data_IF_667584846094
#
_entry.id   IF_667584846094
#
_cell.length_a   1.000
_cell.length_b   1.000
_cell.length_c   1.000
_cell.angle_alpha   90.00
_cell.angle_beta   90.00
_cell.angle_gamma   90.00
#
_symmetry.space_group_name_H-M   'P 1'
#
loop_
_entity.id
_entity.type
_entity.pdbx_description
1 polymer ?
#
# COMPACT_ATOMS: atom_id res chain seq x y z
N UNK A 1 2.67 -34.69 16.05
CA UNK A 1 1.64 -34.07 15.60
C UNK A 1 1.42 -35.31 14.05
N UNK A 2 0.37 -35.67 13.60
CA UNK A 2 0.13 -36.48 12.77
C UNK A 2 -0.24 -35.88 10.98
N UNK A 3 0.67 -36.35 10.08
CA UNK A 3 0.63 -35.80 8.89
C UNK A 3 -1.34 -35.33 8.36
N UNK A 4 -1.79 -35.82 9.13
CA UNK A 4 -3.39 -35.35 8.65
C UNK A 4 -4.05 -34.46 9.70
N UNK A 5 -3.12 -34.53 10.65
CA UNK A 5 -3.18 -32.82 11.51
C UNK A 5 -2.28 -31.69 10.60
N UNK A 6 -1.48 -31.82 9.63
CA UNK A 6 -0.55 -30.75 9.21
C UNK A 6 -1.35 -30.25 7.94
N UNK A 7 -2.77 -31.39 6.81
CA UNK A 7 -3.05 -31.22 6.05
C UNK A 7 -4.24 -30.37 6.63
N UNK A 8 -5.24 -30.91 7.71
CA UNK A 8 -5.90 -30.14 8.43
C UNK A 8 -5.63 -28.65 8.40
N UNK A 9 -4.54 -28.56 8.99
CA UNK A 9 -3.96 -27.16 9.27
C UNK A 9 -3.71 -26.21 8.34
N UNK A 10 -2.56 -26.51 6.84
CA UNK A 10 -3.01 -25.89 5.86
C UNK A 10 -4.26 -25.59 4.95
N UNK A 11 -5.03 -26.36 5.47
CA UNK A 11 -6.54 -26.11 4.81
C UNK A 11 -7.55 -24.94 5.54
N UNK A 12 -7.18 -25.20 6.76
CA UNK A 12 -7.49 -23.89 7.65
C UNK A 12 -6.87 -22.90 7.29
N UNK A 13 -5.87 -22.63 7.26
CA UNK A 13 -5.06 -21.35 7.06
C UNK A 13 -5.34 -21.12 5.70
N UNK A 14 -5.67 -21.79 4.67
CA UNK A 14 -5.72 -21.11 3.14
C UNK A 14 -7.43 -20.99 3.54
N UNK A 15 -8.16 -21.14 3.97
CA UNK A 15 -9.19 -20.78 4.43
C UNK A 15 -9.45 -19.65 5.43
N UNK A 16 -8.63 -19.15 5.81
CA UNK A 16 -8.75 -17.92 6.14
C UNK A 16 -7.75 -17.03 5.62
N UNK A 17 -7.31 -17.12 4.87
CA UNK A 17 -5.90 -16.45 3.93
C UNK A 17 -6.67 -15.11 3.92
N UNK A 18 -8.07 -14.75 3.53
CA UNK A 18 -8.99 -13.19 2.29
C UNK A 18 -8.72 -12.89 3.55
N UNK A 19 -8.69 -13.36 5.52
CA UNK A 19 -8.35 -12.24 6.38
C UNK A 19 -7.24 -11.96 6.45
N UNK A 20 -6.43 -12.31 5.70
CA UNK A 20 -4.97 -11.48 6.41
C UNK A 20 -5.04 -9.95 5.97
N UNK A 21 -5.31 -9.32 4.80
CA UNK A 21 -5.55 -8.21 4.16
C UNK A 21 -6.00 -7.40 5.59
N UNK A 22 -7.24 -7.81 5.92
CA UNK A 22 -8.47 -7.16 6.93
C UNK A 22 -7.48 -7.14 8.10
N UNK A 23 -6.61 -8.03 8.76
CA UNK A 23 -5.84 -8.24 10.07
C UNK A 23 -4.66 -7.46 9.80
N UNK A 24 -4.13 -7.30 8.51
CA UNK A 24 -2.99 -6.42 8.38
C UNK A 24 -3.76 -5.20 8.65
N UNK A 25 -4.63 -4.88 7.38
CA UNK A 25 -5.46 -3.44 7.46
C UNK A 25 -5.66 -3.14 9.13
N UNK A 26 -6.22 -3.87 10.21
CA UNK A 26 -6.69 -3.39 10.91
C UNK A 26 -5.58 -2.84 11.85
N UNK A 27 -4.53 -4.13 12.05
CA UNK A 27 -3.26 -3.60 12.62
C UNK A 27 -2.37 -2.12 12.30
N UNK A 28 -2.69 -2.31 10.89
CA UNK A 28 -2.13 -0.81 10.51
C UNK A 28 -2.57 0.25 10.67
N UNK A 29 -4.04 0.17 10.77
CA UNK A 29 -5.27 1.56 10.86
C UNK A 29 -4.82 1.76 12.65
N UNK A 30 -4.88 0.88 13.32
CA UNK A 30 -4.56 1.34 14.64
C UNK A 30 -3.11 1.66 14.86
N UNK A 31 -2.64 1.53 14.14
CA UNK A 31 -1.21 2.54 14.15
C UNK A 31 -1.07 3.57 13.73
N UNK A 32 -1.95 3.89 12.62
CA UNK A 32 -2.73 5.23 12.07
C UNK A 32 -2.87 6.07 12.91
N UNK A 33 -4.13 5.66 13.14
CA UNK A 33 -4.86 6.51 13.88
C UNK A 33 -4.30 7.40 15.07
N UNK A 34 -3.14 6.31 15.82
CA UNK A 34 -2.21 7.00 16.65
C UNK A 34 -0.94 7.87 15.97
N UNK A 35 -0.46 7.36 15.02
CA UNK A 35 0.36 8.16 14.54
C UNK A 35 -0.48 9.95 13.78
N UNK A 36 -1.66 9.50 13.62
CA UNK A 36 -2.24 10.93 13.43
C UNK A 36 -2.73 12.19 14.14
N UNK A 37 -2.92 10.86 15.55
CA UNK A 37 -3.24 11.73 16.66
C UNK A 37 -1.76 12.03 17.24
N UNK A 38 -0.78 12.41 16.75
CA UNK A 38 0.64 12.64 17.07
C UNK A 38 0.82 13.58 16.74
N UNK A 39 0.65 15.05 17.07
CA UNK A 39 1.16 16.03 16.18
C UNK A 39 2.29 16.58 16.78
N UNK A 40 2.95 15.30 16.63
CA UNK A 40 4.75 16.13 17.02
C UNK A 40 5.51 16.21 15.62
N UNK A 41 6.05 17.29 15.18
CA UNK A 41 7.30 17.52 14.26
C UNK A 41 8.05 16.83 14.42
N UNK A 42 8.23 16.17 15.28
CA UNK A 42 9.60 15.55 15.92
C UNK A 42 10.17 13.42 15.76
N UNK A 43 8.88 12.99 15.00
CA UNK A 43 9.26 11.47 14.73
C UNK A 43 8.97 11.37 13.14
N UNK A 44 9.69 11.62 12.39
CA UNK A 44 9.89 11.16 10.87
C UNK A 44 9.65 9.57 10.97
N UNK A 45 8.31 9.31 10.89
CA UNK A 45 8.05 7.92 10.91
C UNK A 45 8.35 7.05 9.77
N UNK A 46 9.47 5.47 9.75
CA UNK A 46 9.92 5.68 8.61
C UNK A 46 8.96 5.11 7.66
N UNK A 47 9.01 5.59 6.49
CA UNK A 47 8.27 5.22 4.96
C UNK A 47 7.95 4.15 5.23
N UNK A 48 6.35 3.68 5.48
CA UNK A 48 5.85 1.98 4.95
C UNK A 48 6.04 2.05 3.28
N UNK A 49 6.24 0.52 3.14
CA UNK A 49 6.23 -0.11 1.76
C UNK A 49 4.94 0.02 1.12
N UNK A 50 5.26 1.08 0.61
CA UNK A 50 4.06 1.62 -0.94
C UNK A 50 3.05 2.22 -0.16
N UNK A 51 3.59 3.09 0.59
CA UNK A 51 2.05 3.97 1.68
C UNK A 51 2.81 5.26 1.54
N UNK A 52 3.46 6.05 1.30
CA UNK A 52 3.96 7.40 1.24
C UNK A 52 3.12 8.62 0.33
N UNK A 53 3.15 10.00 0.90
CA UNK A 53 1.90 10.51 0.42
C UNK A 53 2.91 10.87 -1.22
N UNK A 54 2.69 11.10 -2.31
CA UNK A 54 2.94 12.06 -3.20
C UNK A 54 2.13 12.95 -3.65
N UNK A 55 2.91 14.35 -3.98
CA UNK A 55 2.44 15.58 -4.61
C UNK A 55 3.21 15.50 -6.00
N UNK A 56 2.44 15.55 -7.11
CA UNK A 56 2.86 15.93 -8.19
C UNK A 56 2.66 17.31 -8.67
N UNK A 57 3.28 17.93 -9.35
CA UNK A 57 2.77 19.53 -9.65
C UNK A 57 3.78 19.84 -10.96
N UNK A 58 3.02 20.03 -12.07
CA UNK A 58 4.17 20.26 -13.54
C UNK A 58 4.76 18.47 -13.33
N UNK A 59 6.44 18.84 -13.27
CA UNK A 59 7.52 18.10 -13.70
C UNK A 59 7.74 18.01 -12.36
N UNK A 60 7.08 18.62 -11.02
CA UNK A 60 7.96 18.00 -9.78
C UNK A 60 7.20 17.39 -9.09
N UNK A 61 7.86 16.18 -8.31
CA UNK A 61 7.33 15.51 -7.71
C UNK A 61 8.17 15.32 -6.10
N UNK A 62 7.16 15.19 -5.03
CA UNK A 62 7.69 15.23 -4.08
C UNK A 62 6.99 13.94 -3.23
N UNK A 63 7.72 12.97 -2.43
CA UNK A 63 7.15 12.37 -1.55
C UNK A 63 7.48 11.93 -0.09
N UNK A 64 6.62 12.36 0.94
CA UNK A 64 6.63 12.27 2.24
C UNK A 64 5.83 11.19 2.92
N UNK A 65 6.51 10.98 4.33
CA UNK A 65 5.39 10.07 4.68
C UNK A 65 3.77 10.58 5.33
N UNK A 66 2.82 9.34 5.31
CA UNK A 66 1.76 9.56 5.27
C UNK A 66 1.08 10.18 6.60
N UNK A 67 2.43 9.83 7.54
CA UNK A 67 1.92 11.24 8.79
C UNK A 67 2.12 12.59 8.70
N UNK A 68 2.77 12.98 7.75
CA UNK A 68 2.79 14.29 7.06
C UNK A 68 1.71 15.34 6.61
N UNK A 69 0.80 15.74 7.87
CA UNK A 69 -0.34 16.66 7.42
C UNK A 69 -0.46 17.89 6.33
N UNK A 70 1.73 18.52 6.74
CA UNK A 70 1.89 19.70 5.83
C UNK A 70 3.15 19.53 5.35
N UNK A 71 2.71 19.66 3.88
CA UNK A 71 4.42 19.90 3.03
C UNK A 71 4.20 20.20 1.68
N UNK A 72 5.02 20.90 0.64
CA UNK A 72 5.07 21.15 -0.72
C UNK A 72 6.39 21.21 -1.19
N UNK A 73 6.10 21.22 -2.48
CA UNK A 73 6.82 21.32 -3.88
C UNK A 73 7.17 22.40 -4.73
N UNK A 74 7.95 22.59 -5.17
CA UNK A 74 8.12 24.01 -6.49
C UNK A 74 7.82 23.48 -7.66
N UNK A 75 7.06 24.26 -8.21
CA UNK A 75 7.35 23.75 -9.53
C UNK A 75 7.58 25.03 -10.74
N UNK A 76 7.73 25.21 -11.40
CA UNK A 76 7.54 25.68 -12.61
C UNK A 76 6.14 26.01 -13.54
N UNK A 77 5.49 26.66 -14.08
CA UNK A 77 4.43 27.04 -14.92
C UNK A 77 4.76 26.30 -15.97
N UNK A 78 4.10 25.08 -17.04
CA UNK A 78 4.53 24.86 -18.19
C UNK A 78 3.94 25.93 -18.99
N UNK A 79 4.69 26.15 -20.26
CA UNK A 79 4.92 26.87 -21.50
C UNK A 79 3.16 27.27 -21.80
N UNK A 80 2.23 25.85 -21.46
CA UNK A 80 0.71 25.65 -21.54
C UNK A 80 -0.05 27.26 -20.96
N UNK A 81 0.32 27.75 -20.06
CA UNK A 81 0.22 28.17 -18.73
C UNK A 81 -1.06 27.72 -17.73
N UNK A 82 -1.27 25.93 -17.73
CA UNK A 82 -1.80 25.27 -16.87
C UNK A 82 -0.50 24.58 -15.75
N UNK A 83 -0.74 24.62 -14.90
CA UNK A 83 -0.06 23.71 -13.60
C UNK A 83 -1.00 22.58 -13.17
N UNK A 84 -0.74 21.63 -13.54
CA UNK A 84 -1.17 20.48 -13.40
C UNK A 84 -0.77 19.71 -11.87
N UNK A 85 -1.82 19.52 -10.76
CA UNK A 85 -0.96 19.21 -9.52
C UNK A 85 -2.29 17.47 -9.02
N UNK A 86 -1.51 16.93 -8.44
CA UNK A 86 -2.06 15.39 -8.31
C UNK A 86 -1.26 14.89 -7.06
N UNK A 87 -2.52 14.70 -6.03
CA UNK A 87 -1.99 14.09 -4.57
C UNK A 87 -2.35 12.39 -5.09
N UNK A 88 -1.27 11.20 -5.02
CA UNK A 88 -1.60 10.06 -5.33
C UNK A 88 -0.89 9.30 -3.46
N UNK A 89 -0.83 8.04 -3.18
CA UNK A 89 0.19 6.99 -2.59
C UNK A 89 0.89 6.48 -3.61
N UNK A 90 2.27 6.40 -2.81
CA UNK A 90 3.44 5.89 -3.53
C UNK A 90 2.85 4.22 -3.56
N UNK A 91 2.53 3.97 -4.61
CA UNK A 91 2.09 2.39 -4.56
C UNK A 91 2.07 2.01 -5.59
N UNK A 92 1.80 0.35 -5.85
CA UNK A 92 2.23 0.18 -7.09
C UNK A 92 1.07 0.16 -8.30
N UNK A 93 0.10 0.66 -7.47
CA UNK A 93 -1.34 1.34 -8.04
C UNK A 93 -0.72 2.80 -7.71
N UNK A 94 -1.58 3.72 -8.94
CA UNK A 94 -1.68 5.03 -9.08
C UNK A 94 -2.77 5.17 -7.44
N UNK A 95 -2.71 5.47 -6.74
CA UNK A 95 -4.00 5.22 -5.93
C UNK A 95 -4.68 6.95 -5.45
N UNK A 96 -5.73 7.54 -6.28
CA UNK A 96 -5.41 8.94 -5.78
C UNK A 96 -5.29 9.37 -4.19
N UNK A 97 -5.17 10.16 -3.56
CA UNK A 97 -5.62 11.28 -2.09
C UNK A 97 -6.36 12.05 -2.74
N UNK A 98 -7.53 12.17 -3.09
CA UNK A 98 -8.82 13.06 -3.41
C UNK A 98 -9.45 13.93 -2.35
N UNK A 99 -10.15 14.83 -2.22
CA UNK A 99 -10.67 16.09 -1.31
C UNK A 99 -9.88 16.88 -0.62
N UNK A 100 -8.00 17.09 -0.84
CA UNK A 100 -7.33 17.80 -0.46
C UNK A 100 -7.19 18.67 -0.77
N UNK A 101 -7.04 19.95 0.33
CA UNK A 101 -6.85 20.93 -0.35
C UNK A 101 -5.62 21.12 -0.52
N UNK A 102 -5.18 21.66 -1.79
CA UNK A 102 -3.98 22.43 -1.85
C UNK A 102 -3.80 24.27 -2.37
N UNK A 103 -2.82 24.77 -1.78
CA UNK A 103 -2.50 26.11 -2.06
C UNK A 103 -1.13 26.22 -2.89
N UNK A 104 -1.10 26.90 -3.94
CA UNK A 104 -0.87 27.51 -5.05
C UNK A 104 -0.29 28.73 -4.65
N UNK A 105 0.89 28.95 -4.62
CA UNK A 105 1.72 30.27 -4.05
C UNK A 105 2.59 30.88 -5.20
N UNK A 106 2.29 31.97 -6.12
CA UNK A 106 3.12 32.18 -7.17
C UNK A 106 4.73 33.40 -6.79
N UNK A 107 5.83 32.62 -6.64
CA UNK A 107 6.96 33.03 -5.56
C UNK A 107 7.84 34.48 -6.17
N UNK A 108 7.16 34.90 -7.17
CA UNK A 108 7.82 36.09 -8.31
C UNK A 108 6.56 37.11 -7.48
N UNK A 109 5.72 37.08 -7.53
CA UNK A 109 4.21 37.97 -7.14
C UNK A 109 3.44 37.81 -5.97
N UNK A 110 3.69 36.84 -4.95
CA UNK A 110 3.02 36.38 -3.78
C UNK A 110 1.52 36.12 -4.11
N UNK A 111 1.26 35.88 -5.16
CA UNK A 111 -0.55 35.85 -5.15
C UNK A 111 -0.51 34.32 -4.41
N UNK A 112 -1.74 33.83 -4.16
CA UNK A 112 -2.42 32.28 -3.41
C UNK A 112 -3.44 32.36 -3.98
N UNK A 113 -3.45 30.95 -4.33
CA UNK A 113 -4.75 30.46 -4.44
C UNK A 113 -5.35 29.41 -4.00
N UNK A 114 -6.34 28.85 -3.00
CA UNK A 114 -6.70 27.91 -2.61
C UNK A 114 -7.30 26.79 -3.43
N UNK A 115 -6.95 25.64 -4.10
CA UNK A 115 -7.34 24.98 -5.25
C UNK A 115 -8.17 23.74 -4.02
N UNK A 116 -9.26 23.08 -4.29
CA UNK A 116 -9.57 21.42 -3.70
C UNK A 116 -9.52 20.39 -4.67
N UNK A 117 -8.79 19.63 -4.34
CA UNK A 117 -8.03 18.44 -5.05
C UNK A 117 -9.96 17.75 -5.67
N UNK A 118 -9.54 16.94 -6.82
CA UNK A 118 -11.07 16.16 -7.02
C UNK A 118 -10.83 14.86 -6.18
N UNK A 119 -12.09 14.12 -6.34
CA UNK A 119 -11.78 12.51 -5.83
C UNK A 119 -11.02 11.51 -6.73
N UNK A 120 -10.53 12.06 -7.27
CA UNK A 120 -9.41 11.24 -8.07
C UNK A 120 -8.07 12.19 -7.79
N UNK A 121 -7.83 12.86 -6.86
CA UNK A 121 -7.01 13.57 -6.15
C UNK A 121 -6.39 14.61 -7.22
N UNK A 122 -6.55 15.21 -7.94
CA UNK A 122 -6.37 16.10 -9.18
C UNK A 122 -6.70 17.08 -9.26
N UNK A 123 -5.72 18.74 -9.58
CA UNK A 123 -6.42 19.69 -9.99
C UNK A 123 -5.57 20.46 -10.67
N UNK A 124 -6.11 21.63 -11.24
CA UNK A 124 -5.33 22.29 -12.05
C UNK A 124 -4.96 24.22 -11.51
N UNK A 125 -4.13 24.94 -11.66
CA UNK A 125 -3.99 26.23 -11.89
C UNK A 125 -3.71 27.08 -12.93
N UNK A 126 -4.34 27.83 -13.71
CA UNK A 126 -4.23 29.20 -14.46
C UNK A 126 -2.50 29.75 -13.83
N UNK A 127 -1.39 29.73 -14.54
CA UNK A 127 -0.59 30.20 -13.88
C UNK A 127 0.43 31.21 -15.24
N UNK A 128 1.40 31.73 -15.01
CA UNK A 128 2.04 32.73 -15.91
C UNK A 128 3.00 31.44 -16.49
N UNK A 129 3.08 31.39 -17.64
CA UNK A 129 3.96 30.25 -18.11
C UNK A 129 5.29 30.92 -17.94
N UNK A 130 6.47 30.01 -17.24
CA UNK A 130 7.73 29.94 -16.69
C UNK A 130 8.20 30.64 -15.76
N UNK A 131 6.71 31.06 -14.73
CA UNK A 131 6.59 31.33 -13.74
C UNK A 131 7.04 30.42 -12.56
N UNK A 132 7.48 30.64 -11.15
CA UNK A 132 7.85 29.78 -10.07
C UNK A 132 6.45 29.56 -9.29
N UNK A 133 5.65 28.59 -8.70
CA UNK A 133 4.71 28.00 -7.79
C UNK A 133 5.30 27.39 -6.63
N UNK A 134 4.81 27.36 -5.35
CA UNK A 134 4.78 26.61 -4.38
C UNK A 134 3.52 26.01 -4.20
N UNK A 135 3.37 24.96 -4.24
CA UNK A 135 2.61 24.08 -3.96
C UNK A 135 2.19 23.40 -2.83
N UNK A 136 1.54 23.37 -1.72
CA UNK A 136 1.54 23.74 -0.45
C UNK A 136 0.49 22.87 0.18
N UNK A 137 0.68 21.45 0.39
CA UNK A 137 -0.72 20.34 0.24
C UNK A 137 -0.46 20.94 2.30
N UNK A 138 -1.88 21.05 2.47
CA UNK A 138 -2.64 21.11 3.86
C UNK A 138 -3.85 20.09 3.92
N UNK A 139 -3.77 19.30 5.46
CA UNK A 139 -4.56 18.52 6.09
C UNK A 139 -3.88 16.72 5.86
N UNK A 140 -4.12 16.14 6.79
CA UNK A 140 -3.71 14.70 6.79
C UNK A 140 -4.47 13.95 6.33
N UNK A 141 -3.82 12.66 5.50
CA UNK A 141 -5.08 11.77 4.72
C UNK A 141 -6.28 11.04 6.36
N UNK A 142 -7.37 11.44 5.45
CA UNK A 142 -8.45 9.86 5.95
C UNK A 142 -8.02 8.86 6.40
N UNK A 143 -9.04 8.11 7.54
CA UNK A 143 -9.45 6.64 7.56
C UNK A 143 -9.65 6.47 6.11
N UNK A 144 -10.82 6.78 5.89
CA UNK A 144 -11.37 6.26 4.70
C UNK A 144 -10.55 6.42 2.85
N UNK A 145 -9.32 7.40 3.05
CA UNK A 145 -8.07 7.30 2.05
C UNK A 145 -7.53 6.50 2.53
N UNK A 146 -7.22 5.61 3.65
CA UNK A 146 -6.36 5.16 3.88
C UNK A 146 -6.80 3.09 3.32
N UNK A 147 -8.68 2.78 3.74
CA UNK A 147 -9.40 2.50 3.41
C UNK A 147 -9.35 2.06 1.92
N UNK A 148 -9.43 3.31 1.40
CA UNK A 148 -9.12 3.42 -0.22
C UNK A 148 -7.94 2.48 -0.89
N UNK A 149 -7.10 3.16 -0.39
CA UNK A 149 -5.88 2.42 -0.58
C UNK A 149 -5.98 0.63 -0.31
N UNK A 150 -6.36 0.36 0.70
CA UNK A 150 -6.46 -1.17 0.88
C UNK A 150 -7.33 -2.12 -0.17
N UNK A 151 -8.40 -1.25 -0.10
CA UNK A 151 -9.35 -1.85 -1.13
C UNK A 151 -8.84 -2.03 -2.46
N UNK A 152 -7.52 -0.97 -3.10
CA UNK A 152 -7.14 -1.47 -4.46
C UNK A 152 -6.64 -2.69 -4.29
N UNK A 153 -5.98 -3.22 -3.21
CA UNK A 153 -5.30 -4.59 -3.22
C UNK A 153 -6.03 -5.55 -3.01
N UNK A 154 -7.73 -5.74 -3.20
CA UNK A 154 -8.64 -7.03 -2.96
C UNK A 154 -8.81 -7.71 -3.81
N UNK A 155 -8.68 -7.40 -4.86
CA UNK A 155 -8.60 -8.12 -6.22
C UNK A 155 -7.15 -8.67 -6.58
N UNK A 156 -6.18 -8.09 -6.27
CA UNK A 156 -4.93 -9.17 -6.00
C UNK A 156 -4.79 -10.14 -5.30
N UNK A 157 -5.06 -10.01 -3.57
CA UNK A 157 -5.80 -11.10 -2.68
C UNK A 157 -6.23 -12.41 -3.13
N UNK A 158 -7.60 -12.36 -3.72
CA UNK A 158 -8.59 -12.63 -4.36
C UNK A 158 -7.70 -13.84 -5.34
N UNK A 159 -6.74 -13.40 -6.68
CA UNK A 159 -6.37 -13.99 -7.10
C UNK A 159 -5.02 -14.54 -6.74
N UNK A 160 -4.79 -14.04 -5.76
CA UNK A 160 -3.28 -15.18 -4.74
C UNK A 160 -3.72 -16.23 -3.82
N UNK A 161 -5.14 -15.80 -3.28
CA UNK A 161 -5.82 -16.70 -2.66
C UNK A 161 -5.88 -18.14 -3.64
N UNK A 162 -6.98 -17.65 -4.88
CA UNK A 162 -7.22 -18.71 -5.73
C UNK A 162 -6.21 -19.36 -6.55
N UNK A 163 -4.90 -18.72 -6.86
CA UNK A 163 -3.49 -19.51 -6.80
C UNK A 163 -2.88 -20.51 -5.69
N UNK A 164 -3.25 -20.07 -4.54
CA UNK A 164 -2.46 -20.92 -3.56
C UNK A 164 -3.61 -22.19 -3.42
N UNK A 165 -4.60 -21.62 -3.36
CA UNK A 165 -6.12 -22.69 -3.52
C UNK A 165 -5.41 -24.15 -4.82
N UNK A 166 -5.20 -23.57 -5.90
CA UNK A 166 -4.99 -24.18 -7.28
C UNK A 166 -3.57 -25.03 -6.73
N UNK A 167 -3.10 -24.25 -6.17
CA UNK A 167 -1.28 -25.23 -6.15
C UNK A 167 -1.57 -26.24 -5.28
N UNK A 168 -2.23 -25.93 -3.65
CA UNK A 168 -2.83 -26.73 -2.67
C UNK A 168 -3.36 -28.17 -3.11
N UNK A 169 -4.54 -27.87 -4.15
CA UNK A 169 -5.50 -28.76 -4.87
C UNK A 169 -3.79 -29.96 -5.78
N UNK A 170 -2.96 -29.42 -6.15
CA UNK A 170 -2.43 -30.75 -6.80
C UNK A 170 -1.20 -30.90 -5.78
N UNK A 171 -0.69 -30.05 -4.92
CA UNK A 171 -0.09 -31.13 -3.57
C UNK A 171 -0.49 -31.29 -2.83
N UNK A 172 -1.80 -31.72 -2.50
CA UNK A 172 -2.56 -32.59 -1.46
C UNK A 172 -2.41 -33.79 -1.65
N UNK A 173 -2.80 -34.66 -3.16
CA UNK A 173 -2.56 -35.80 -3.02
C UNK A 173 -1.34 -36.47 -2.98
N UNK A 174 0.01 -35.85 -2.92
CA UNK A 174 1.43 -36.18 -2.69
C UNK A 174 1.69 -36.22 -1.64
N UNK A 175 1.01 -35.43 -0.62
CA UNK A 175 0.60 -35.15 0.77
C UNK A 175 0.48 -36.45 1.44
N UNK A 176 -1.34 -36.92 0.69
CA UNK A 176 -2.21 -38.01 1.30
C UNK A 176 -1.34 -39.18 0.99
N UNK A 177 -0.53 -39.24 -0.08
CA UNK A 177 0.12 -40.60 -0.13
C UNK A 177 1.24 -40.87 0.30
N UNK A 178 2.31 -39.84 1.17
CA UNK A 178 3.28 -39.80 1.45
C UNK A 178 2.40 -40.18 3.27
N UNK A 179 1.42 -39.84 3.28
CA UNK A 179 0.77 -40.48 4.66
C UNK A 179 0.29 -42.15 4.59
N UNK A 180 0.08 -42.37 3.49
CA UNK A 180 -0.32 -43.60 3.13
C UNK A 180 0.56 -45.10 3.17
N UNK A 181 1.66 -44.19 2.39
CA UNK A 181 3.21 -45.08 2.63
C UNK A 181 3.76 -45.47 4.11
N UNK A 182 3.57 -44.20 5.00
CA UNK A 182 4.10 -44.58 6.25
C UNK A 182 3.73 -45.36 6.71
N UNK A 183 1.97 -45.87 6.81
CA UNK A 183 1.44 -47.04 7.67
C UNK A 183 1.83 -48.32 7.26
N UNK A 184 1.84 -48.53 5.76
CA UNK A 184 2.65 -49.94 5.42
C UNK A 184 4.00 -50.52 5.28
N UNK A 185 4.83 -49.57 5.88
CA UNK A 185 6.51 -49.41 6.23
C UNK A 185 6.85 -49.19 7.29
N UNK A 186 6.45 -50.48 8.27
CA UNK A 186 7.37 -50.13 9.51
C UNK A 186 8.83 -50.32 9.19
N UNK A 187 9.11 -49.76 10.61
CA UNK A 187 10.68 -49.75 11.16
C UNK A 187 12.06 -48.71 10.35
N UNK A 188 12.26 -47.83 10.37
CA UNK A 188 13.84 -47.37 10.32
C UNK A 188 13.68 -46.26 9.10
N UNK A 189 14.03 -44.97 9.18
CA UNK A 189 14.67 -44.31 9.03
C UNK A 189 13.87 -42.64 9.42
N UNK A 190 13.64 -42.51 10.69
CA UNK A 190 13.00 -40.88 11.37
C UNK A 190 14.21 -40.28 11.20
N UNK A 191 14.02 -39.04 10.67
CA UNK A 191 14.83 -37.78 10.49
C UNK A 191 15.12 -37.13 9.25
N UNK A 192 15.06 -35.81 9.48
CA UNK A 192 15.68 -34.67 8.56
C UNK A 192 16.72 -35.01 7.41
N UNK A 193 17.23 -36.22 7.54
CA UNK A 193 18.78 -36.54 6.84
C UNK A 193 18.01 -36.70 5.17
N UNK A 194 17.26 -37.39 4.58
CA UNK A 194 16.51 -37.68 3.70
C UNK A 194 16.57 -36.76 3.00
N UNK A 195 15.98 -35.41 3.31
CA UNK A 195 15.77 -34.27 2.33
C UNK A 195 16.75 -33.37 1.95
N UNK A 196 17.93 -33.37 2.40
CA UNK A 196 19.19 -32.61 1.94
C UNK A 196 20.01 -33.69 0.79
N UNK A 197 20.09 -34.52 0.33
CA UNK A 197 20.73 -35.27 -0.49
C UNK A 197 20.09 -35.04 -1.43
N UNK A 198 19.36 -34.16 -1.79
CA UNK A 198 18.20 -33.67 -3.01
C UNK A 198 18.17 -32.56 -3.47
N UNK A 199 19.04 -31.49 -2.97
CA UNK A 199 19.68 -30.23 -3.41
C UNK A 199 21.26 -30.30 -3.18
#
# INVERSE_FOLDING_TARGET
MTHAAHIALIEFELNGFHQSLEVYRQQMSAWYSRALESVSHGLDMPSLLGMDRVLRAGDSLRSVSISDSEFATVAQCPVGGELKIESLFESVYDVPIGNIPVEVIGLDDGSSTLIMLDDQGKGSHYCAAGGRYQVRVQGAVSEEQVGALFATYNGLTSDLEQWLRKQWAGFKPHWEQSTASAIGSGVLAGSWAAIRDVW
#
